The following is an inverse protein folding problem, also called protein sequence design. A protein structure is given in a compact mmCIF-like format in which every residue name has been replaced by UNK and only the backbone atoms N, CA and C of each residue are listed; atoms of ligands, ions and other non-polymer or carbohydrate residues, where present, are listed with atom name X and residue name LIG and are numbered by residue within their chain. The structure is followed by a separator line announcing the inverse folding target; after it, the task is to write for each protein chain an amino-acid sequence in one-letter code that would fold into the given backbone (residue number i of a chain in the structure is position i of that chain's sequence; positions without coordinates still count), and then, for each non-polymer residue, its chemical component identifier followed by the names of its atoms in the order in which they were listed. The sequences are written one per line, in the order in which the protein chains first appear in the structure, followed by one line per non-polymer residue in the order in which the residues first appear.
data_IF_302396552628
#
_entry.id   IF_302396552628
#
_cell.length_a   1.000
_cell.length_b   1.000
_cell.length_c   1.000
_cell.angle_alpha   90.00
_cell.angle_beta   90.00
_cell.angle_gamma   90.00
#
_symmetry.space_group_name_H-M   'P 1'
#
loop_
_entity.id
_entity.type
_entity.pdbx_description
1 polymer ?
#
# COMPACT_ATOMS: atom_id res chain seq x y z
N UNK A 1 -1.91 -24.54 3.72
CA UNK A 1 -2.96 -23.49 4.14
C UNK A 1 -2.90 -21.87 3.64
N UNK A 2 -3.04 -21.89 2.70
CA UNK A 2 -3.06 -20.46 1.79
C UNK A 2 -3.80 -19.37 2.37
N UNK A 3 -3.63 -18.73 3.69
CA UNK A 3 -4.51 -17.22 3.40
C UNK A 3 -4.43 -16.43 1.84
N UNK A 4 -5.47 -15.75 1.58
CA UNK A 4 -5.77 -15.03 0.46
C UNK A 4 -4.96 -13.70 1.16
N UNK A 5 -4.71 -12.98 0.09
CA UNK A 5 -3.83 -11.45 0.70
C UNK A 5 -5.38 -10.94 1.13
N UNK A 6 -6.05 -10.55 0.99
CA UNK A 6 -7.34 -10.24 1.27
C UNK A 6 -7.72 -10.41 2.69
N UNK A 7 -7.26 -11.64 3.23
CA UNK A 7 -7.20 -12.28 4.61
C UNK A 7 -6.07 -11.65 5.63
N UNK A 8 -5.07 -11.41 4.86
CA UNK A 8 -3.83 -11.02 5.83
C UNK A 8 -4.54 -9.16 5.80
N UNK A 9 -4.98 -8.82 4.83
CA UNK A 9 -5.17 -7.44 4.86
C UNK A 9 -6.71 -6.84 5.58
N UNK A 10 -7.44 -8.22 6.21
CA UNK A 10 -8.07 -7.81 7.32
C UNK A 10 -7.90 -7.82 8.59
N UNK A 11 -6.13 -8.80 8.94
CA UNK A 11 -6.58 -8.75 10.65
C UNK A 11 -5.30 -7.60 10.71
N UNK A 12 -5.99 -6.26 10.87
CA UNK A 12 -5.18 -5.00 11.77
C UNK A 12 -5.55 -5.36 12.86
N UNK A 13 -4.46 -4.88 14.12
CA UNK A 13 -3.22 -4.47 14.90
C UNK A 13 -3.11 -4.91 15.60
N UNK A 14 -1.78 -4.82 15.87
CA UNK A 14 -0.54 -4.71 16.58
C UNK A 14 0.85 -4.41 16.33
N UNK A 15 1.68 -3.91 17.32
CA UNK A 15 2.90 -3.19 17.12
C UNK A 15 3.84 -4.37 16.54
N UNK A 16 4.76 -3.76 15.22
CA UNK A 16 5.90 -4.76 14.52
C UNK A 16 6.45 -3.44 13.73
N UNK A 17 7.76 -4.47 13.29
CA UNK A 17 8.89 -3.72 12.34
C UNK A 17 8.24 -3.75 11.19
N UNK A 18 8.18 -2.63 10.17
CA UNK A 18 8.45 -2.73 8.52
C UNK A 18 9.41 -4.05 7.84
N UNK A 19 8.98 -4.84 7.60
CA UNK A 19 9.89 -5.67 6.42
C UNK A 19 10.07 -5.51 5.09
N UNK A 20 8.84 -4.76 4.40
CA UNK A 20 9.27 -4.16 3.18
C UNK A 20 7.99 -3.14 2.53
N UNK A 21 8.71 -2.37 1.79
CA UNK A 21 7.92 -1.62 1.23
C UNK A 21 7.46 -1.68 -0.46
N UNK A 22 6.69 -1.87 -1.13
CA UNK A 22 6.15 -2.67 -2.49
C UNK A 22 5.51 -1.49 -2.26
N UNK A 23 5.83 -1.05 -4.00
CA UNK A 23 5.32 -0.28 -5.00
C UNK A 23 4.87 -0.90 -6.16
N UNK A 24 3.62 -0.40 -6.69
CA UNK A 24 3.43 -0.78 -8.43
C UNK A 24 3.69 0.33 -9.30
N UNK A 25 4.69 0.40 -9.75
CA UNK A 25 5.14 1.78 -10.70
C UNK A 25 3.95 1.68 -11.70
N UNK A 26 3.36 0.74 -12.34
CA UNK A 26 2.98 1.23 -13.60
C UNK A 26 1.20 -0.35 -13.12
N UNK A 27 -0.08 0.35 -14.12
CA UNK A 27 -1.33 -0.44 -13.82
C UNK A 27 -0.41 -2.04 -14.47
N UNK A 28 -1.23 -2.92 -14.18
CA UNK A 28 -0.70 -4.50 -14.20
C UNK A 28 1.08 -4.44 -14.21
N UNK A 29 2.39 -3.79 -14.43
CA UNK A 29 3.33 -4.45 -14.13
C UNK A 29 3.33 -4.89 -12.43
N UNK A 30 4.86 -5.38 -12.69
CA UNK A 30 5.62 -6.06 -11.31
C UNK A 30 5.64 -5.02 -10.55
N UNK A 31 5.30 -5.64 -9.26
CA UNK A 31 5.52 -4.71 -7.78
C UNK A 31 6.99 -4.72 -7.51
N UNK A 32 7.73 -3.77 -7.14
CA UNK A 32 8.95 -3.29 -7.08
C UNK A 32 9.15 -3.47 -5.28
N UNK A 33 9.96 -3.82 -4.46
CA UNK A 33 10.80 -3.68 -3.23
C UNK A 33 11.47 -2.55 -3.27
N UNK A 34 11.06 -1.52 -2.29
CA UNK A 34 11.79 0.04 -2.12
C UNK A 34 12.39 -0.29 -0.55
N UNK A 35 13.83 0.69 -0.44
CA UNK A 35 14.17 0.43 0.92
C UNK A 35 13.55 1.85 1.67
N UNK A 36 13.40 2.94 1.08
CA UNK A 36 12.45 4.02 1.35
C UNK A 36 10.93 4.30 0.23
N UNK A 37 10.61 4.87 0.87
CA UNK A 37 9.44 5.54 0.20
C UNK A 37 8.44 7.02 1.22
N UNK A 38 8.39 7.88 0.32
CA UNK A 38 7.20 8.75 0.71
C UNK A 38 6.01 8.40 0.86
N UNK A 39 5.53 8.53 1.52
CA UNK A 39 4.09 9.10 1.88
C UNK A 39 3.34 10.32 2.01
N UNK A 40 2.36 10.74 0.72
CA UNK A 40 1.65 12.05 1.04
C UNK A 40 0.57 12.07 0.80
N UNK A 41 -0.18 12.70 2.10
CA UNK A 41 -1.53 12.99 1.74
C UNK A 41 -2.56 13.07 0.48
N UNK A 42 -3.75 12.39 0.35
CA UNK A 42 -4.21 12.03 -1.38
C UNK A 42 -3.66 11.38 -2.10
N UNK A 43 -2.23 10.82 -1.88
CA UNK A 43 -1.48 10.94 -2.91
C UNK A 43 -1.15 8.75 -2.41
N UNK A 44 -1.45 8.40 -1.17
CA UNK A 44 -0.25 7.55 -1.08
C UNK A 44 1.45 7.69 -0.84
N UNK A 45 2.12 6.16 -1.35
CA UNK A 45 3.39 5.80 -1.63
C UNK A 45 3.37 6.38 -3.22
N UNK A 46 4.22 7.91 -3.17
CA UNK A 46 4.78 8.25 -4.38
C UNK A 46 5.93 6.95 -4.96
N UNK A 47 5.44 7.27 -6.21
CA UNK A 47 6.17 6.19 -7.10
C UNK A 47 5.32 4.76 -7.36
N UNK A 48 4.16 4.60 -6.62
CA UNK A 48 3.24 3.74 -6.77
C UNK A 48 2.38 4.69 -8.15
N UNK A 49 1.89 3.80 -9.12
CA UNK A 49 0.76 4.61 -10.24
C UNK A 49 -0.14 4.91 -9.15
N UNK A 50 -0.89 4.45 -8.48
CA UNK A 50 -1.81 5.46 -7.75
C UNK A 50 -1.60 6.86 -7.07
N UNK A 51 -0.31 6.95 -7.06
CA UNK A 51 0.04 8.14 -6.10
C UNK A 51 -0.14 9.27 -7.56
N UNK A 52 -0.23 9.05 -9.30
CA UNK A 52 -0.55 10.10 -9.73
C UNK A 52 -1.69 11.08 -9.97
N UNK A 53 -2.48 10.53 -9.33
CA UNK A 53 -4.06 11.47 -8.88
C UNK A 53 -4.37 11.44 -7.45
N UNK A 54 -4.49 13.32 -7.27
CA UNK A 54 -4.87 12.92 -6.18
C UNK A 54 -6.24 12.71 -5.15
N UNK A 55 -6.52 12.19 -4.89
CA UNK A 55 -7.94 11.57 -4.13
C UNK A 55 -8.39 12.62 -3.46
N UNK A 56 -9.92 12.70 -3.74
CA UNK A 56 -11.07 13.87 -3.35
C UNK A 56 -11.98 13.73 -2.54
N UNK A 57 -11.91 11.94 -2.17
CA UNK A 57 -13.21 11.28 -1.51
C UNK A 57 -12.39 10.65 0.32
N UNK A 58 -13.26 10.69 0.87
CA UNK A 58 -12.76 9.87 2.09
C UNK A 58 -12.66 8.27 1.76
N UNK A 59 -13.42 8.37 1.10
CA UNK A 59 -13.50 6.51 0.59
C UNK A 59 -12.40 5.96 -0.59
N UNK A 60 -12.25 7.36 -1.19
CA UNK A 60 -10.48 6.98 -1.64
C UNK A 60 -9.57 6.92 -1.05
N UNK A 61 -9.29 8.04 -0.13
CA UNK A 61 -8.10 7.89 1.01
C UNK A 61 -7.95 6.99 1.95
N UNK A 62 -9.05 6.46 2.23
CA UNK A 62 -8.94 4.66 3.22
C UNK A 62 -7.98 3.88 1.67
N UNK A 63 -7.53 3.88 0.60
CA UNK A 63 -7.25 3.26 -0.03
C UNK A 63 -5.54 4.09 -0.86
N UNK A 64 -5.15 4.54 0.09
CA UNK A 64 -4.07 5.46 -0.07
C UNK A 64 -2.98 4.38 0.34
N UNK A 65 -2.74 4.05 1.34
CA UNK A 65 -2.34 2.71 1.82
C UNK A 65 -2.71 1.84 2.24
N UNK A 66 -1.73 0.31 2.13
CA UNK A 66 -2.26 -0.43 2.82
C UNK A 66 -1.24 -1.42 3.09
N UNK A 67 -1.39 -1.42 4.67
CA UNK A 67 -0.50 -2.80 5.70
C UNK A 67 -1.00 -4.16 5.04
N UNK A 68 0.04 -5.23 5.39
CA UNK A 68 -0.01 -6.40 5.41
C UNK A 68 0.46 -6.66 6.61
N UNK A 69 -0.11 -7.56 7.28
CA UNK A 69 0.82 -8.07 8.36
C UNK A 69 -0.37 -9.85 8.67
N UNK A 70 0.82 -10.35 8.98
CA UNK A 70 0.36 -11.81 8.90
C UNK A 70 1.17 -12.93 10.45
#
# INVERSE_FOLDING_TARGET
MGGTLRDLVRRFHGTGRLGAIVLRPDRLKDAVSVQEARAEPGLGLIGDHRSLRLRQSDAQRHRELSLIQA
#
